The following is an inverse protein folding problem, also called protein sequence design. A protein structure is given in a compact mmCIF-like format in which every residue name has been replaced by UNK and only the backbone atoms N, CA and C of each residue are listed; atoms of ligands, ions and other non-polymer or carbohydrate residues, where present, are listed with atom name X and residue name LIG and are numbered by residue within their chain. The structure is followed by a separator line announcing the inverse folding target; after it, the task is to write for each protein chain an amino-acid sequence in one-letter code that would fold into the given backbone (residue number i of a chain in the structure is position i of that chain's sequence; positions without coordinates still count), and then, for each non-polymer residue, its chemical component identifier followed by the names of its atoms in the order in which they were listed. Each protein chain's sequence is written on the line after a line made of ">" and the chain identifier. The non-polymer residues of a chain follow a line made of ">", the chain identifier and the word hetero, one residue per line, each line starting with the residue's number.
data_IF_015404698289
#
_entry.id   IF_015404698289
#
_cell.length_a   1.000
_cell.length_b   1.000
_cell.length_c   1.000
_cell.angle_alpha   90.00
_cell.angle_beta   90.00
_cell.angle_gamma   90.00
#
_symmetry.space_group_name_H-M   'P 1'
#
loop_
_entity.id
_entity.type
_entity.pdbx_description
1 polymer ?
#
# COMPACT_ATOMS: atom_id res chain seq x y z
N UNK A 1 9.41 -13.25 -29.62
CA UNK A 1 9.03 -12.19 -28.43
C UNK A 1 8.75 -13.10 -27.57
N UNK A 2 9.82 -13.14 -26.13
CA UNK A 2 9.64 -13.28 -24.94
C UNK A 2 8.35 -12.95 -24.56
N UNK A 3 7.61 -14.47 -24.03
CA UNK A 3 6.26 -14.00 -24.05
C UNK A 3 5.97 -13.21 -22.21
N UNK A 4 5.26 -12.19 -22.49
CA UNK A 4 5.12 -11.35 -21.11
C UNK A 4 4.45 -11.67 -20.24
N UNK A 5 4.93 -11.92 -19.13
CA UNK A 5 3.95 -12.66 -17.76
C UNK A 5 2.55 -11.42 -17.72
N UNK A 6 1.27 -12.72 -17.65
CA UNK A 6 0.15 -11.38 -17.46
C UNK A 6 -0.01 -11.39 -16.53
N UNK A 7 0.38 -12.02 -15.29
CA UNK A 7 0.35 -11.44 -13.62
C UNK A 7 -0.48 -11.81 -13.40
N UNK A 8 -1.89 -12.59 -13.48
CA UNK A 8 -2.64 -12.91 -13.26
C UNK A 8 -3.08 -13.47 -11.64
N UNK A 9 -1.43 -14.18 -11.28
CA UNK A 9 -1.73 -15.09 -9.99
C UNK A 9 -0.93 -14.46 -8.90
N UNK A 10 -0.30 -12.67 -9.74
CA UNK A 10 0.63 -12.55 -8.88
C UNK A 10 -0.34 -11.02 -7.98
N UNK A 11 0.21 -11.17 -6.56
CA UNK A 11 0.04 -9.43 -5.70
C UNK A 11 0.89 -9.26 -5.36
N UNK A 12 0.74 -7.92 -5.60
CA UNK A 12 2.23 -6.98 -5.24
C UNK A 12 2.05 -6.71 -3.92
N UNK A 13 3.19 -6.59 -3.23
CA UNK A 13 3.43 -5.84 -2.01
C UNK A 13 4.07 -4.95 -1.91
N UNK A 14 4.43 -3.45 -1.26
CA UNK A 14 4.80 -2.60 -0.58
C UNK A 14 4.56 -1.85 0.33
N UNK A 15 5.66 -1.10 0.59
CA UNK A 15 5.15 -0.20 1.95
C UNK A 15 5.59 1.47 1.44
N UNK A 16 4.76 2.26 1.95
CA UNK A 16 4.82 3.58 1.47
C UNK A 16 4.23 4.71 3.03
N UNK A 17 5.13 5.62 3.00
CA UNK A 17 5.30 6.71 4.25
C UNK A 17 4.21 7.90 3.32
N UNK A 18 2.82 8.05 3.54
CA UNK A 18 1.85 8.82 3.41
C UNK A 18 2.22 10.35 4.50
N UNK A 19 2.39 11.28 4.00
CA UNK A 19 2.35 12.63 4.71
C UNK A 19 1.10 13.41 4.71
N UNK A 20 0.49 14.13 6.02
CA UNK A 20 -0.71 14.65 6.14
C UNK A 20 -0.77 16.22 5.17
N UNK A 21 0.61 16.22 4.73
CA UNK A 21 0.67 17.81 3.89
C UNK A 21 2.59 17.69 2.87
N UNK A 22 2.53 18.59 2.23
CA UNK A 22 3.40 18.40 1.09
C UNK A 22 4.83 19.82 1.71
N UNK A 23 5.78 19.45 1.63
CA UNK A 23 6.79 20.77 2.46
C UNK A 23 6.85 21.46 1.92
N UNK A 24 6.02 21.54 0.28
CA UNK A 24 6.19 23.33 -0.47
C UNK A 24 4.54 22.73 -1.04
N UNK A 25 3.84 23.66 -1.22
CA UNK A 25 2.39 23.57 -1.46
C UNK A 25 2.17 25.18 -2.01
N UNK A 26 2.01 25.56 -3.51
CA UNK A 26 1.38 26.79 -4.12
C UNK A 26 -0.22 26.60 -3.85
N UNK A 27 -0.57 28.20 -3.63
CA UNK A 27 -1.56 28.00 -3.03
C UNK A 27 -1.83 29.71 -3.96
N UNK A 28 -3.09 29.38 -4.61
CA UNK A 28 -3.40 30.88 -5.65
C UNK A 28 -4.73 31.59 -4.87
N UNK A 29 -4.22 32.81 -4.72
CA UNK A 29 -5.36 33.60 -3.31
C UNK A 29 -5.55 34.76 -4.55
N UNK A 30 -7.14 35.25 -4.19
CA UNK A 30 -7.64 36.41 -4.46
C UNK A 30 -7.10 37.59 -3.73
N UNK A 31 -6.77 38.98 -4.33
CA UNK A 31 -6.57 39.64 -3.79
C UNK A 31 -7.26 40.28 -2.50
N UNK A 32 -6.73 40.55 -1.58
CA UNK A 32 -7.12 40.16 -0.22
C UNK A 32 -7.34 39.21 0.70
N UNK A 33 -7.09 38.06 0.33
CA UNK A 33 -7.13 36.94 1.05
C UNK A 33 -6.36 36.78 1.93
N UNK A 34 -6.07 36.15 3.22
CA UNK A 34 -4.96 35.67 3.52
C UNK A 34 -4.85 34.66 3.47
N UNK A 35 -2.93 34.21 3.17
CA UNK A 35 -3.08 32.75 2.97
C UNK A 35 -3.42 31.84 3.97
N UNK A 36 -4.32 30.83 4.44
CA UNK A 36 -4.55 29.86 5.10
C UNK A 36 -3.12 29.17 5.95
N UNK A 37 -3.07 29.78 7.24
CA UNK A 37 -2.02 29.45 8.37
C UNK A 37 -1.58 28.12 7.72
N UNK A 38 -0.46 27.84 7.37
CA UNK A 38 0.27 26.39 7.46
C UNK A 38 0.11 25.52 9.15
N UNK A 39 -0.33 25.03 9.68
CA UNK A 39 0.10 24.48 11.04
C UNK A 39 1.55 24.12 11.21
N UNK A 40 2.39 23.82 10.99
CA UNK A 40 3.45 23.45 11.03
C UNK A 40 5.08 24.01 10.13
N UNK A 41 5.66 24.57 11.50
CA UNK A 41 6.51 25.19 11.29
C UNK A 41 7.81 24.57 10.43
N UNK A 42 8.05 23.17 10.40
CA UNK A 42 9.27 22.20 9.81
C UNK A 42 8.33 20.71 9.32
N UNK A 43 9.23 20.39 8.34
CA UNK A 43 8.85 19.30 7.75
C UNK A 43 8.67 18.04 8.57
N UNK A 44 9.61 18.54 9.56
CA UNK A 44 9.85 17.33 11.14
C UNK A 44 8.15 17.02 11.78
N UNK A 45 7.50 17.89 11.43
CA UNK A 45 6.61 18.14 12.53
C UNK A 45 5.27 17.65 11.71
N UNK A 46 5.52 17.24 10.39
CA UNK A 46 4.50 16.73 9.26
C UNK A 46 4.13 15.29 10.04
N UNK A 47 2.48 14.93 10.60
CA UNK A 47 2.53 14.01 10.94
C UNK A 47 2.71 12.92 9.77
N UNK A 48 3.05 11.46 9.33
CA UNK A 48 2.99 10.56 8.68
C UNK A 48 3.28 9.21 9.08
N UNK A 49 2.41 8.43 8.12
CA UNK A 49 2.01 6.76 8.57
C UNK A 49 2.96 5.78 7.12
N UNK A 50 3.33 5.08 7.75
CA UNK A 50 3.59 3.68 6.81
C UNK A 50 2.18 2.80 6.48
N UNK A 51 2.43 2.68 5.28
CA UNK A 51 1.12 1.35 5.12
C UNK A 51 1.78 0.78 4.23
N UNK A 52 1.57 -0.93 4.43
CA UNK A 52 1.77 -1.72 3.58
C UNK A 52 0.12 -1.86 2.38
N UNK A 53 0.33 -2.37 1.25
CA UNK A 53 -0.38 -2.04 0.26
C UNK A 53 -0.16 -3.21 -0.40
N UNK A 54 -1.42 -4.38 -0.60
CA UNK A 54 -1.64 -5.31 -1.39
C UNK A 54 -2.77 -5.05 -2.34
N UNK A 55 -2.11 -5.62 -3.87
CA UNK A 55 -2.76 -4.99 -5.05
C UNK A 55 -2.10 -6.11 -6.22
N UNK A 56 -3.90 -6.60 -7.02
CA UNK A 56 -3.55 -7.67 -7.52
C UNK A 56 -3.77 -7.00 -9.35
N UNK A 57 -3.87 -7.87 -10.92
CA UNK A 57 -4.72 -7.25 -11.58
C UNK A 57 -6.10 -7.35 -11.70
N UNK A 58 -6.63 -6.04 -11.89
CA UNK A 58 -7.78 -6.35 -11.20
C UNK A 58 -8.46 -7.19 -12.68
N UNK A 59 -10.20 -7.93 -12.30
CA UNK A 59 -10.39 -8.79 -13.05
C UNK A 59 -11.64 -9.28 -12.62
N UNK A 60 -12.57 -9.81 -14.14
CA UNK A 60 -13.98 -10.32 -13.83
C UNK A 60 -13.78 -11.58 -12.89
N UNK A 61 -14.40 -11.62 -11.85
CA UNK A 61 -13.96 -13.07 -10.95
C UNK A 61 -15.44 -13.89 -11.53
N UNK A 62 -15.10 -14.84 -12.49
CA UNK A 62 -16.47 -16.04 -13.01
C UNK A 62 -16.90 -16.62 -12.07
N UNK A 63 -16.04 -17.18 -11.06
CA UNK A 63 -16.88 -17.61 -10.06
C UNK A 63 -18.07 -17.17 -9.03
N UNK A 64 -17.73 -15.84 -8.52
CA UNK A 64 -18.48 -14.74 -7.69
C UNK A 64 -19.04 -13.71 -8.26
N UNK A 65 -19.46 -14.06 -9.89
CA UNK A 65 -19.94 -13.36 -10.85
C UNK A 65 -19.87 -11.88 -10.58
N UNK A 66 -18.63 -11.65 -9.96
CA UNK A 66 -18.56 -10.17 -9.50
C UNK A 66 -17.05 -9.43 -9.99
N UNK A 67 -17.01 -7.92 -10.25
CA UNK A 67 -15.60 -7.70 -11.07
C UNK A 67 -14.86 -7.44 -9.92
N UNK A 68 -13.71 -7.97 -9.61
CA UNK A 68 -13.05 -7.93 -8.96
C UNK A 68 -11.62 -6.47 -9.18
N UNK A 69 -11.63 -5.65 -8.11
CA UNK A 69 -10.91 -4.02 -8.59
C UNK A 69 -9.57 -4.14 -8.48
N UNK A 70 -8.75 -5.28 -7.96
CA UNK A 70 -7.14 -5.28 -7.88
C UNK A 70 -7.27 -4.82 -6.90
N UNK A 71 -7.61 -4.30 -6.20
CA UNK A 71 -7.42 -4.04 -4.37
C UNK A 71 -7.43 -5.30 -3.37
N UNK A 72 -6.74 -5.60 -3.00
CA UNK A 72 -6.41 -6.78 -1.83
C UNK A 72 -6.55 -5.90 -0.15
N UNK A 73 -6.19 -4.95 -0.02
CA UNK A 73 -6.07 -4.11 1.41
C UNK A 73 -5.01 -3.22 1.64
N UNK A 74 -5.22 -2.03 2.22
CA UNK A 74 -3.99 -1.80 2.80
C UNK A 74 -3.95 -1.10 4.09
N UNK A 75 -3.18 -1.51 4.84
CA UNK A 75 -2.95 -1.36 6.65
C UNK A 75 -1.80 -0.76 7.09
N UNK A 76 -2.55 0.43 7.62
CA UNK A 76 -0.83 1.43 8.90
C UNK A 76 -0.10 0.72 9.32
N UNK A 77 0.45 0.94 9.34
CA UNK A 77 1.96 0.46 10.90
C UNK A 77 1.40 0.90 11.89
N UNK A 78 0.48 0.73 12.79
CA UNK A 78 0.09 1.24 14.12
C UNK A 78 -0.54 0.39 14.89
N UNK A 79 -0.13 0.89 16.26
CA UNK A 79 -0.99 0.47 17.08
C UNK A 79 -1.45 1.24 18.16
N UNK A 80 -2.83 1.29 18.71
CA UNK A 80 -3.81 1.79 19.73
C UNK A 80 -2.98 1.56 21.30
N UNK A 81 -2.42 2.58 22.02
CA UNK A 81 -1.69 2.70 23.49
C UNK A 81 -2.44 3.71 24.29
N UNK A 82 -2.63 3.53 25.21
CA UNK A 82 -3.20 4.51 26.41
C UNK A 82 -2.14 5.34 26.49
N UNK A 83 -2.50 6.76 26.51
CA UNK A 83 -1.80 8.34 26.70
C UNK A 83 -1.29 8.00 28.00
N UNK A 84 -0.15 8.06 28.07
CA UNK A 84 1.09 8.26 29.48
C UNK A 84 0.48 9.43 30.21
N UNK A 85 0.63 10.38 29.53
CA UNK A 85 0.60 11.85 29.90
C UNK A 85 -0.67 12.40 30.09
N UNK A 86 -1.21 13.48 30.86
CA UNK A 86 -2.22 14.02 30.55
C UNK A 86 -1.76 15.41 29.66
N UNK A 87 -2.43 16.37 28.11
CA UNK A 87 -2.35 17.23 27.46
C UNK A 87 -3.39 17.97 27.81
N UNK A 88 -3.63 19.21 27.10
CA UNK A 88 -4.68 20.15 26.94
C UNK A 88 -5.74 19.46 26.14
N UNK A 89 -5.02 18.76 25.15
CA UNK A 89 -6.18 18.01 24.44
C UNK A 89 -6.57 16.30 24.41
N UNK A 90 -5.95 15.90 25.07
CA UNK A 90 -6.05 14.07 25.86
C UNK A 90 -5.85 14.38 27.15
N UNK A 91 -6.45 13.31 27.78
CA UNK A 91 -7.06 12.89 29.39
C UNK A 91 -5.56 11.42 29.32
N UNK A 92 -4.82 11.18 30.30
CA UNK A 92 -4.10 10.38 30.27
C UNK A 92 -5.41 9.00 30.22
N UNK A 93 -4.91 7.94 29.80
CA UNK A 93 -5.59 6.57 29.63
C UNK A 93 -6.76 6.28 28.30
N UNK A 94 -6.47 7.97 27.89
CA UNK A 94 -6.99 7.88 26.33
C UNK A 94 -6.47 7.09 24.96
N UNK A 95 -7.09 6.49 24.55
CA UNK A 95 -6.75 5.15 23.49
C UNK A 95 -6.01 6.26 22.54
N UNK A 96 -4.81 6.41 21.75
CA UNK A 96 -4.15 7.06 20.95
C UNK A 96 -3.04 6.11 20.05
N UNK A 97 -3.46 6.32 18.40
CA UNK A 97 -3.18 5.76 17.52
C UNK A 97 -1.24 6.13 17.79
N UNK A 98 -0.24 5.09 17.88
CA UNK A 98 1.17 5.30 17.68
C UNK A 98 2.03 4.40 16.79
N UNK A 99 2.49 5.00 16.09
CA UNK A 99 3.16 4.36 14.76
C UNK A 99 4.04 3.46 15.47
N UNK A 100 4.28 2.22 14.57
CA UNK A 100 5.15 1.09 14.59
C UNK A 100 6.12 0.90 13.78
N UNK A 101 7.49 0.91 14.09
CA UNK A 101 8.72 0.59 13.65
C UNK A 101 8.19 -1.06 12.66
N UNK A 102 8.57 -0.72 11.50
CA UNK A 102 8.36 -1.74 10.25
C UNK A 102 9.82 -2.18 10.68
N UNK A 103 9.93 -3.86 11.24
CA UNK A 103 10.86 -4.75 11.44
C UNK A 103 10.60 -5.73 10.47
N UNK A 104 11.62 -6.85 10.23
CA UNK A 104 11.07 -7.77 9.59
C UNK A 104 10.13 -9.20 10.30
N UNK A 105 9.92 -8.58 11.49
CA UNK A 105 8.69 -9.84 12.34
C UNK A 105 7.30 -8.64 11.63
N UNK A 106 7.43 -7.66 12.03
CA UNK A 106 6.11 -6.38 11.95
C UNK A 106 6.23 -6.86 10.31
N UNK A 107 7.07 -6.77 9.22
CA UNK A 107 6.27 -7.14 8.19
C UNK A 107 5.49 -8.52 7.77
N UNK A 108 6.39 -9.55 8.36
CA UNK A 108 5.88 -10.80 8.36
C UNK A 108 4.65 -11.17 8.76
N UNK A 109 4.59 -10.78 9.95
CA UNK A 109 3.02 -9.98 10.70
C UNK A 109 2.15 -9.86 10.14
N UNK A 110 2.13 -8.97 9.47
CA UNK A 110 1.31 -7.98 8.50
C UNK A 110 0.72 -8.98 7.18
N UNK A 111 2.11 -9.73 6.23
CA UNK A 111 1.85 -10.71 5.00
C UNK A 111 1.49 -11.73 5.61
N UNK A 112 1.53 -12.45 7.17
CA UNK A 112 0.70 -13.97 7.61
C UNK A 112 -0.74 -13.70 8.20
N UNK A 113 -0.69 -12.16 9.03
CA UNK A 113 -2.05 -12.32 9.55
C UNK A 113 -3.22 -10.85 8.58
N UNK A 114 -2.40 -10.52 8.01
CA UNK A 114 -3.29 -9.16 7.12
C UNK A 114 -3.47 -9.63 5.76
N UNK A 115 -2.43 -9.86 5.20
CA UNK A 115 -2.72 -9.88 3.23
C UNK A 115 -2.91 -11.18 2.97
N UNK A 116 -2.57 -12.18 3.70
CA UNK A 116 -2.94 -13.81 2.97
C UNK A 116 -4.27 -14.55 3.43
N UNK A 117 -5.26 -13.43 4.32
CA UNK A 117 -6.20 -13.73 5.43
C UNK A 117 -7.40 -12.89 3.82
N UNK A 118 -6.78 -11.67 3.88
CA UNK A 118 -7.73 -10.79 2.44
C UNK A 118 -7.62 -11.48 1.41
N UNK A 119 -6.38 -11.85 1.31
CA UNK A 119 -6.36 -12.62 -0.45
C UNK A 119 -7.62 -13.45 -0.62
N UNK A 120 -7.14 -14.55 0.14
CA UNK A 120 -8.31 -15.96 0.45
C UNK A 120 -9.67 -15.57 0.25
N UNK A 121 -9.94 -14.45 1.07
CA UNK A 121 -11.36 -14.25 0.80
C UNK A 121 -12.11 -12.94 -0.02
N UNK A 122 -10.79 -12.26 -0.88
CA UNK A 122 -11.00 -11.45 -2.37
C UNK A 122 -10.84 -12.48 -3.20
N UNK A 123 -9.65 -12.60 -3.52
CA UNK A 123 -8.64 -12.81 -4.70
C UNK A 123 -9.81 -14.18 -5.79
N UNK A 124 -9.96 -13.47 -7.04
CA UNK A 124 -9.81 -14.31 -8.13
C UNK A 124 -9.37 -15.54 -8.23
N UNK A 125 -8.90 -16.62 -7.65
CA UNK A 125 -7.47 -17.48 -8.64
C UNK A 125 -8.83 -18.90 -8.59
N UNK A 126 -8.62 -19.56 -9.42
CA UNK A 126 -9.15 -21.15 -9.70
C UNK A 126 -7.93 -22.05 -9.43
N UNK A 127 -6.83 -21.78 -9.66
CA UNK A 127 -5.58 -22.42 -9.41
C UNK A 127 -5.14 -22.36 -7.57
N UNK A 128 -5.97 -21.20 -6.98
CA UNK A 128 -5.55 -21.22 -5.91
C UNK A 128 -4.28 -20.62 -5.59
N UNK A 129 -3.46 -20.71 -6.47
CA UNK A 129 -1.59 -20.72 -6.20
C UNK A 129 -1.48 -19.14 -6.31
N UNK A 130 -1.14 -18.44 -5.30
CA UNK A 130 -0.77 -17.29 -5.49
C UNK A 130 1.00 -16.70 -5.05
N UNK A 131 1.65 -15.80 -5.99
CA UNK A 131 3.07 -15.24 -5.87
C UNK A 131 2.77 -13.88 -5.37
N UNK A 132 3.22 -14.13 -4.06
CA UNK A 132 3.57 -12.91 -2.89
C UNK A 132 4.72 -11.62 -3.86
N UNK A 133 4.67 -11.02 -4.63
CA UNK A 133 5.86 -9.88 -4.98
C UNK A 133 6.01 -8.80 -4.38
N UNK A 134 7.36 -8.78 -4.06
CA UNK A 134 8.23 -7.48 -2.95
C UNK A 134 9.21 -7.21 -3.51
N UNK A 135 9.82 -5.95 -3.26
CA UNK A 135 11.08 -5.72 -3.16
C UNK A 135 11.57 -6.32 -2.75
N UNK A 136 13.15 -6.19 -2.84
CA UNK A 136 14.33 -6.96 -1.46
C UNK A 136 14.92 -6.05 -0.41
N UNK A 137 13.55 -4.70 0.24
CA UNK A 137 14.36 -4.65 1.45
C UNK A 137 14.80 -5.16 2.22
N UNK A 138 15.35 -5.18 3.21
CA UNK A 138 16.04 -6.13 4.71
C UNK A 138 15.07 -6.57 5.23
N UNK A 139 14.03 -5.93 5.50
CA UNK A 139 12.35 -6.66 6.48
C UNK A 139 12.09 -7.60 5.49
N UNK A 140 11.91 -7.63 3.87
CA UNK A 140 11.39 -8.60 3.53
C UNK A 140 11.86 -10.52 3.20
N UNK A 141 12.75 -9.95 3.44
CA UNK A 141 14.21 -11.27 3.45
C UNK A 141 13.78 -12.46 4.75
N UNK A 142 12.58 -11.74 5.72
CA UNK A 142 12.23 -12.79 6.76
C UNK A 142 10.77 -13.18 5.77
N UNK A 143 9.94 -13.00 4.79
CA UNK A 143 9.42 -14.01 4.37
C UNK A 143 9.82 -14.73 3.30
N UNK A 144 9.87 -16.09 3.94
CA UNK A 144 10.06 -17.06 2.72
C UNK A 144 8.88 -17.90 2.56
N UNK A 145 9.01 -18.67 1.45
CA UNK A 145 8.02 -20.16 1.02
C UNK A 145 7.61 -20.70 2.18
N UNK A 146 8.56 -20.93 3.19
CA UNK A 146 8.34 -21.63 4.49
C UNK A 146 7.75 -21.60 5.40
N UNK A 147 7.89 -19.67 5.35
CA UNK A 147 7.24 -19.08 6.38
C UNK A 147 5.66 -19.38 5.81
N UNK A 148 5.27 -19.21 4.84
CA UNK A 148 3.78 -19.41 3.86
C UNK A 148 3.10 -20.77 3.81
N UNK A 149 4.01 -21.65 4.07
CA UNK A 149 3.30 -22.94 4.07
C UNK A 149 2.14 -23.30 5.30
N UNK A 150 2.12 -22.83 6.47
CA UNK A 150 1.24 -22.40 7.43
C UNK A 150 0.12 -22.24 6.97
N UNK A 151 -0.07 -20.78 6.36
CA UNK A 151 -0.69 -20.40 5.30
C UNK A 151 -1.67 -21.02 4.40
N UNK A 152 -0.67 -21.88 3.56
CA UNK A 152 -0.98 -22.26 2.26
C UNK A 152 -1.44 -23.29 2.19
N UNK A 153 -3.04 -23.40 3.11
CA UNK A 153 -4.02 -24.18 3.67
C UNK A 153 -5.58 -23.76 2.71
N UNK A 154 -6.43 -24.68 2.50
CA UNK A 154 -7.92 -24.78 1.98
C UNK A 154 -7.48 -24.84 0.43
N UNK A 155 -6.33 -25.77 -0.29
CA UNK A 155 -6.42 -25.76 -1.10
C UNK A 155 -5.21 -24.77 -1.72
N UNK A 156 -4.74 -23.47 -1.07
CA UNK A 156 -4.54 -22.34 -1.33
C UNK A 156 -3.09 -22.49 -1.15
N UNK A 157 -1.85 -22.17 -2.33
CA UNK A 157 -0.57 -22.05 -2.40
C UNK A 157 -0.05 -20.68 -2.75
N UNK A 158 0.91 -20.39 -1.68
CA UNK A 158 1.46 -19.26 -1.34
C UNK A 158 2.57 -19.11 -1.07
N UNK A 159 3.40 -18.34 -2.40
CA UNK A 159 5.28 -18.62 -2.92
C UNK A 159 5.25 -17.29 -2.60
N UNK A 160 6.73 -16.96 -2.29
CA UNK A 160 7.40 -15.27 -2.68
C UNK A 160 7.78 -15.21 -3.35
N UNK A 161 8.05 -13.92 -4.68
CA UNK A 161 9.17 -13.52 -5.42
C UNK A 161 9.39 -12.60 -5.21
N UNK A 162 10.84 -12.43 -4.94
CA UNK A 162 11.72 -11.44 -4.55
C UNK A 162 11.80 -10.65 -6.05
N UNK A 163 11.87 -9.34 -5.82
CA UNK A 163 11.88 -8.66 -7.48
C UNK A 163 13.60 -8.57 -7.60
N UNK A 164 14.70 -8.43 -8.86
CA UNK A 164 15.35 -8.18 -9.30
C UNK A 164 16.02 -6.53 -8.29
N UNK A 165 16.90 -6.88 -7.97
CA UNK A 165 18.06 -5.35 -7.05
C UNK A 165 17.44 -4.66 -7.85
N UNK A 166 17.43 -2.93 -6.97
CA UNK A 166 16.58 -1.89 -7.92
C UNK A 166 16.06 -1.67 -9.04
N UNK A 167 15.07 -2.45 -8.72
CA UNK A 167 13.85 -2.57 -9.57
C UNK A 167 12.47 -1.86 -9.49
N UNK A 168 12.22 -0.56 -8.80
CA UNK A 168 10.77 -0.58 -8.87
C UNK A 168 10.16 0.00 -9.14
N UNK A 169 10.68 0.10 -10.70
CA UNK A 169 9.65 -0.18 -12.02
C UNK A 169 8.84 -1.26 -12.27
N UNK A 170 9.38 -2.67 -11.07
CA UNK A 170 8.76 -4.26 -11.50
C UNK A 170 7.76 -4.15 -10.34
N UNK A 171 7.69 -2.94 -9.49
CA UNK A 171 6.54 -3.28 -8.57
C UNK A 171 5.13 -1.75 -8.91
N UNK A 172 3.63 -2.64 -9.39
CA UNK A 172 2.75 -1.66 -9.49
C UNK A 172 2.47 -0.50 -8.55
N UNK A 173 2.91 -1.09 -6.82
CA UNK A 173 2.51 0.18 -6.03
C UNK A 173 3.12 1.00 -6.39
N UNK A 174 4.65 1.05 -6.58
CA UNK A 174 5.86 1.80 -6.83
C UNK A 174 5.39 2.85 -8.13
N UNK A 175 5.47 1.96 -9.01
CA UNK A 175 5.39 2.74 -10.71
C UNK A 175 4.38 3.51 -10.60
N UNK A 176 3.12 3.59 -9.84
CA UNK A 176 2.50 4.65 -9.87
C UNK A 176 1.13 4.45 -9.33
N UNK A 177 0.69 3.43 -8.77
CA UNK A 177 -0.49 3.03 -7.79
C UNK A 177 -0.46 4.23 -6.74
N UNK A 178 0.46 4.07 -5.92
CA UNK A 178 0.88 5.06 -4.89
C UNK A 178 1.08 6.26 -4.73
N UNK A 179 1.51 6.85 -6.41
CA UNK A 179 1.45 8.47 -6.81
C UNK A 179 -0.56 8.70 -6.74
N UNK A 180 -1.23 7.75 -7.33
CA UNK A 180 -2.15 8.17 -7.57
C UNK A 180 -3.11 8.25 -6.20
N UNK A 181 -2.86 7.29 -4.72
CA UNK A 181 -3.82 7.30 -4.01
C UNK A 181 -2.99 8.68 -2.93
N UNK A 182 -1.47 9.33 -3.28
CA UNK A 182 -1.54 10.12 -2.31
C UNK A 182 -1.82 11.42 -3.35
N UNK A 183 -1.87 11.65 -4.48
CA UNK A 183 -2.43 12.66 -5.25
C UNK A 183 -4.44 12.93 -4.56
N UNK A 184 -4.34 11.76 -4.11
CA UNK A 184 -6.34 11.91 -3.52
C UNK A 184 -6.26 12.02 -2.53
N UNK A 185 -5.24 11.87 -1.65
CA UNK A 185 -4.97 11.79 0.16
C UNK A 185 -4.85 13.43 0.22
N UNK A 186 -3.94 13.80 -0.81
CA UNK A 186 -3.65 15.41 -0.91
C UNK A 186 -4.53 16.74 -1.13
N UNK A 187 -6.10 15.86 -1.31
CA UNK A 187 -7.23 16.89 -1.80
C UNK A 187 -7.85 17.06 0.03
N UNK A 188 -7.46 16.35 0.82
CA UNK A 188 -8.19 16.15 2.47
C UNK A 188 -7.40 16.60 2.98
N UNK A 189 -7.65 17.70 3.64
CA UNK A 189 -6.93 18.75 4.98
C UNK A 189 -6.18 17.33 5.93
N UNK A 190 -5.51 16.39 6.12
CA UNK A 190 -4.77 15.98 7.17
C UNK A 190 -4.28 17.00 8.25
N UNK A 191 -4.17 16.47 9.65
CA UNK A 191 -3.64 17.56 10.31
C UNK A 191 -3.15 16.51 12.03
N UNK A 192 -3.70 14.91 12.18
CA UNK A 192 -2.79 14.62 12.83
C UNK A 192 -3.15 12.95 12.03
N UNK A 193 -2.48 12.16 13.17
CA UNK A 193 -1.86 10.80 12.59
C UNK A 193 -3.05 9.90 12.09
N UNK A 194 -4.29 10.02 12.85
CA UNK A 194 -5.90 9.42 12.44
C UNK A 194 -5.88 10.13 10.98
N UNK A 195 -6.09 11.44 11.05
CA UNK A 195 -6.49 11.72 9.41
C UNK A 195 -5.43 11.79 8.46
N UNK A 196 -4.77 11.23 8.49
CA UNK A 196 -3.40 10.38 7.24
C UNK A 196 -3.99 9.23 7.59
N UNK A 197 -4.55 8.81 8.86
CA UNK A 197 -5.15 7.22 7.89
C UNK A 197 -6.44 6.72 7.30
N UNK A 198 -7.05 8.12 7.77
CA UNK A 198 -8.54 8.31 7.69
C UNK A 198 -8.68 8.22 5.77
N UNK A 199 -7.91 9.80 5.33
CA UNK A 199 -7.62 10.25 3.90
C UNK A 199 -7.03 9.15 3.09
N UNK A 200 -5.68 8.16 3.46
CA UNK A 200 -5.12 7.41 2.74
C UNK A 200 -6.19 6.53 2.39
N UNK A 201 -6.55 5.66 3.35
CA UNK A 201 -7.41 5.08 3.20
C UNK A 201 -8.79 5.17 2.34
N UNK A 202 -9.44 5.96 2.93
CA UNK A 202 -10.71 6.79 1.62
C UNK A 202 -9.74 7.22 0.41
N UNK A 203 -8.72 7.28 0.34
CA UNK A 203 -8.10 7.76 -1.29
C UNK A 203 -7.84 5.85 -1.70
N UNK A 204 -7.56 5.12 -1.17
CA UNK A 204 -7.20 4.27 -1.40
C UNK A 204 -8.49 3.33 -2.56
N UNK A 205 -9.74 3.50 -1.32
CA UNK A 205 -10.87 2.73 -1.40
C UNK A 205 -11.58 3.87 -2.75
N UNK A 206 -11.44 5.05 -3.23
CA UNK A 206 -12.25 5.95 -3.82
C UNK A 206 -11.75 5.67 -5.17
N UNK A 207 -9.84 4.85 -5.90
CA UNK A 207 -9.34 4.73 -6.81
C UNK A 207 -10.38 3.62 -7.56
N UNK A 208 -10.63 4.22 -8.80
CA UNK A 208 -11.08 3.05 -9.85
C UNK A 208 -9.91 1.57 -9.93
N UNK A 209 -10.63 0.58 -10.49
CA UNK A 209 -9.94 -0.46 -10.81
C UNK A 209 -9.08 0.04 -12.20
N UNK A 210 -9.88 0.73 -13.06
CA UNK A 210 -9.02 1.41 -14.50
C UNK A 210 -7.91 2.16 -13.85
N UNK A 211 -8.00 3.01 -12.75
CA UNK A 211 -6.77 3.07 -12.72
C UNK A 211 -5.71 2.74 -12.52
N UNK A 212 -5.79 1.43 -11.90
CA UNK A 212 -4.74 0.05 -11.49
C UNK A 212 -4.63 -0.73 -12.48
N UNK A 213 -5.77 -1.18 -13.34
CA UNK A 213 -5.28 -1.54 -14.57
C UNK A 213 -4.53 -0.84 -15.22
N UNK A 214 -4.09 0.46 -15.71
CA UNK A 214 -3.80 1.18 -16.12
C UNK A 214 -2.44 0.94 -15.87
N UNK A 215 -2.13 1.15 -14.18
CA UNK A 215 -0.70 0.83 -13.86
C UNK A 215 -0.25 -0.25 -14.48
N UNK A 216 -0.67 -1.89 -14.14
CA UNK A 216 -0.22 -2.76 -14.51
C UNK A 216 0.06 -2.59 -16.31
N UNK A 217 -0.52 -2.41 -17.13
CA UNK A 217 -0.31 -2.41 -18.70
C UNK A 217 0.64 -1.40 -18.84
N UNK A 218 0.86 -0.41 -18.09
CA UNK A 218 2.11 0.08 -18.07
C UNK A 218 3.73 -0.52 -17.67
N UNK A 219 3.67 -1.66 -16.14
CA UNK A 219 4.37 -2.25 -16.11
C UNK A 219 4.72 -3.58 -17.24
N UNK A 220 3.56 -3.92 -18.10
CA UNK A 220 3.77 -4.78 -19.47
C UNK A 220 5.19 -4.39 -19.93
N UNK A 221 4.16 -2.61 -20.72
CA UNK A 221 5.22 -1.60 -21.61
C UNK A 221 6.86 -1.65 -20.86
N UNK A 222 6.91 -1.69 -19.81
CA UNK A 222 7.98 -1.21 -19.17
C UNK A 222 8.64 -2.99 -18.77
N UNK A 223 8.27 -3.96 -19.00
CA UNK A 223 8.95 -5.60 -19.03
C UNK A 223 9.50 -5.69 -20.57
N UNK A 224 8.38 -4.97 -21.46
CA UNK A 224 8.81 -5.66 -22.68
C UNK A 224 9.92 -4.72 -23.30
N UNK A 225 10.26 -3.55 -23.23
CA UNK A 225 11.38 -2.86 -23.27
C UNK A 225 12.55 -3.13 -22.27
N UNK A 226 12.75 -4.17 -21.31
CA UNK A 226 13.80 -4.30 -20.65
C UNK A 226 14.48 -5.38 -21.18
N UNK A 227 13.23 -6.21 -21.97
CA UNK A 227 13.24 -7.77 -22.31
C UNK A 227 13.87 -7.10 -24.00
N UNK A 228 13.54 -5.96 -24.85
CA UNK A 228 14.33 -5.51 -25.83
C UNK A 228 16.11 -4.98 -25.49
N UNK A 229 15.77 -4.62 -24.62
CA UNK A 229 17.50 -4.13 -24.27
C UNK A 229 18.29 -5.02 -23.56
N UNK A 230 18.22 -6.04 -22.96
CA UNK A 230 19.26 -6.84 -22.66
C UNK A 230 19.36 -8.44 -23.80
#
# INVERSE_FOLDING_TARGET
>A
SPEIDPQWDVVHLDEKWFNADKDRRKTYLVPGETPRHRSWKSKRYIPKVMFLAAVARPRYDVARGAFFDGKVGMWPFVRLAPAVRNSCNRRAGTMVTKLVNVDAAVYRDFVINKVVPAIKASFPSASKRVVLQHDNATPHGSVTDRDLEAVSSDGWTFVVRAQPPNSPDLNVLDLGFFASIQSLQYKTMSRTVDDVIRSTLAAFDALCSDKLECVFLTLQAVVGLILEHD
#
